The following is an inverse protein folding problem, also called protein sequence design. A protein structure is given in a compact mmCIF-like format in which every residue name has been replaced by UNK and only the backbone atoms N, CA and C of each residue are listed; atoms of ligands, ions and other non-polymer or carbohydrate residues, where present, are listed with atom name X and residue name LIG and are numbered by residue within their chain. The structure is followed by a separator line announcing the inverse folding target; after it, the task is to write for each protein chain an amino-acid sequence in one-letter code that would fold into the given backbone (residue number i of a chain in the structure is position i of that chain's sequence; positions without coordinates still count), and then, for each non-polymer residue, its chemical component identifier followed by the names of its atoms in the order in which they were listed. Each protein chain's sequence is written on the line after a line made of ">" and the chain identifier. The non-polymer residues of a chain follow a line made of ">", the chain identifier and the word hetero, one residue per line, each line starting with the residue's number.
data_IF_611375155949
#
_entry.id   IF_611375155949
#
_cell.length_a   1.000
_cell.length_b   1.000
_cell.length_c   1.000
_cell.angle_alpha   90.00
_cell.angle_beta   90.00
_cell.angle_gamma   90.00
#
_symmetry.space_group_name_H-M   'P 1'
#
loop_
_entity.id
_entity.type
_entity.pdbx_description
1 polymer ?
#
# COMPACT_ATOMS: atom_id res chain seq x y z
N UNK A 1 60.81 -60.01 -44.29
CA UNK A 1 59.12 -60.03 -43.72
C UNK A 1 58.48 -58.47 -44.29
N UNK A 2 58.80 -58.59 -45.35
CA UNK A 2 56.73 -57.99 -45.95
C UNK A 2 56.36 -56.65 -45.99
N UNK A 3 57.28 -56.30 -46.77
CA UNK A 3 55.45 -55.35 -47.92
C UNK A 3 54.74 -54.01 -47.29
N UNK A 4 54.80 -52.93 -47.95
CA UNK A 4 54.81 -52.93 -49.42
C UNK A 4 54.57 -51.11 -49.26
N UNK A 5 55.38 -50.67 -50.57
CA UNK A 5 55.38 -49.29 -51.66
C UNK A 5 54.20 -48.54 -50.95
N UNK A 6 54.86 -47.05 -50.93
CA UNK A 6 55.07 -46.61 -52.17
C UNK A 6 53.67 -44.99 -52.42
N UNK A 7 53.60 -44.21 -52.36
CA UNK A 7 53.86 -42.81 -52.64
C UNK A 7 53.33 -42.28 -53.76
N UNK A 8 52.64 -41.10 -53.51
CA UNK A 8 52.68 -40.15 -54.89
C UNK A 8 50.74 -40.45 -55.18
N UNK A 9 50.26 -39.52 -55.41
CA UNK A 9 50.34 -37.66 -54.57
C UNK A 9 49.73 -36.62 -56.70
N UNK A 10 48.74 -36.23 -56.31
CA UNK A 10 48.12 -35.19 -56.75
C UNK A 10 46.77 -34.74 -56.12
N UNK A 11 46.73 -33.23 -56.92
CA UNK A 11 45.42 -32.31 -56.55
C UNK A 11 44.07 -32.57 -56.60
N UNK A 12 43.64 -31.36 -56.35
CA UNK A 12 42.06 -30.96 -56.22
C UNK A 12 41.01 -32.27 -55.74
N UNK A 13 39.66 -31.81 -55.65
CA UNK A 13 38.72 -30.58 -56.04
C UNK A 13 37.91 -29.84 -54.66
N UNK A 14 38.18 -28.69 -54.55
CA UNK A 14 37.23 -28.42 -53.63
C UNK A 14 35.26 -28.38 -53.87
N UNK A 15 35.15 -29.30 -53.16
CA UNK A 15 33.71 -29.57 -53.51
C UNK A 15 33.21 -28.66 -52.61
N UNK A 16 32.63 -27.68 -53.32
CA UNK A 16 31.27 -26.84 -52.67
C UNK A 16 30.18 -27.68 -52.40
N UNK A 17 29.80 -28.22 -51.23
CA UNK A 17 28.79 -28.90 -50.69
C UNK A 17 27.90 -27.51 -50.56
N UNK A 18 26.90 -27.24 -51.47
CA UNK A 18 25.58 -26.97 -51.35
C UNK A 18 24.93 -27.60 -50.40
N UNK A 19 25.01 -26.58 -49.53
CA UNK A 19 23.43 -27.03 -47.95
C UNK A 19 23.06 -26.54 -48.80
N UNK A 20 21.90 -27.24 -49.23
CA UNK A 20 20.80 -26.51 -49.72
C UNK A 20 20.47 -26.34 -48.13
N UNK A 21 20.24 -24.56 -48.21
CA UNK A 21 19.30 -24.15 -47.40
C UNK A 21 17.73 -25.04 -46.76
N UNK A 22 17.55 -26.00 -46.30
CA UNK A 22 16.26 -26.41 -45.81
C UNK A 22 15.37 -25.27 -45.92
N UNK A 23 14.58 -24.46 -46.50
CA UNK A 23 13.91 -23.76 -46.15
C UNK A 23 12.52 -24.13 -46.02
N UNK A 24 12.94 -25.08 -45.10
CA UNK A 24 11.61 -26.01 -43.96
C UNK A 24 10.83 -24.88 -43.32
N UNK A 25 9.36 -25.18 -43.80
CA UNK A 25 8.54 -24.29 -42.97
C UNK A 25 8.50 -24.41 -41.71
N UNK A 26 9.18 -23.96 -40.83
CA UNK A 26 8.74 -24.19 -38.98
C UNK A 26 7.53 -24.13 -38.50
N UNK A 27 6.65 -24.89 -38.34
CA UNK A 27 5.76 -24.56 -37.44
C UNK A 27 5.78 -23.85 -36.56
N UNK A 28 5.53 -22.42 -35.86
CA UNK A 28 6.33 -21.79 -35.04
C UNK A 28 4.57 -21.96 -33.98
N UNK A 29 5.52 -22.26 -32.65
CA UNK A 29 5.52 -22.59 -31.54
C UNK A 29 5.43 -21.09 -30.40
N UNK A 30 4.25 -20.80 -29.82
CA UNK A 30 4.03 -19.61 -28.66
C UNK A 30 4.58 -20.35 -27.65
N UNK A 31 5.23 -19.19 -27.03
CA UNK A 31 5.13 -19.67 -25.57
C UNK A 31 4.47 -19.57 -24.69
N UNK A 32 4.70 -20.81 -23.44
CA UNK A 32 3.99 -20.70 -22.44
C UNK A 32 4.02 -19.27 -21.27
N UNK A 33 3.18 -18.16 -21.17
CA UNK A 33 3.11 -17.48 -20.15
C UNK A 33 3.56 -18.09 -18.86
N UNK A 34 4.51 -17.59 -17.85
CA UNK A 34 4.06 -17.24 -16.39
C UNK A 34 3.42 -16.47 -15.61
N UNK A 35 3.08 -17.10 -14.43
CA UNK A 35 2.33 -16.23 -13.57
C UNK A 35 2.46 -14.64 -13.78
N UNK A 36 1.39 -13.82 -13.84
CA UNK A 36 1.68 -12.33 -13.11
C UNK A 36 2.17 -12.00 -11.73
N UNK A 37 3.76 -12.09 -12.17
CA UNK A 37 4.21 -11.56 -10.71
C UNK A 37 4.08 -9.95 -10.12
N UNK A 38 4.05 -10.12 -8.84
CA UNK A 38 3.84 -8.77 -8.43
C UNK A 38 5.13 -7.90 -7.55
N UNK A 39 5.27 -6.34 -7.51
CA UNK A 39 6.45 -6.68 -6.22
C UNK A 39 6.26 -5.94 -5.42
N UNK A 40 5.02 -6.55 -4.88
CA UNK A 40 4.93 -6.71 -3.27
C UNK A 40 3.27 -7.43 -2.98
N UNK A 41 3.44 -8.10 -1.76
CA UNK A 41 2.73 -8.54 -1.42
C UNK A 41 0.99 -8.40 -1.25
N UNK A 42 1.05 -7.11 -0.67
CA UNK A 42 0.06 -6.42 -0.41
C UNK A 42 -0.42 -5.28 -1.29
N UNK A 43 -1.37 -4.71 -1.91
CA UNK A 43 -1.53 -3.57 -2.94
C UNK A 43 -2.54 -2.49 -2.13
N UNK A 44 -1.92 -1.48 -2.37
CA UNK A 44 -2.90 0.01 -1.45
C UNK A 44 -3.10 0.99 -2.61
N UNK A 45 -4.52 1.50 -2.19
CA UNK A 45 -4.39 2.47 -3.10
C UNK A 45 -3.69 3.61 -3.49
N UNK A 46 -3.68 4.33 -4.15
CA UNK A 46 -2.60 5.23 -4.31
C UNK A 46 -0.96 4.53 -4.63
N UNK A 47 -0.66 3.12 -4.07
CA UNK A 47 0.67 2.53 -4.47
C UNK A 47 1.30 2.28 -5.97
N UNK A 48 2.08 2.88 -6.66
CA UNK A 48 2.70 2.29 -7.72
C UNK A 48 3.04 0.64 -7.50
N UNK A 49 2.43 -0.15 -8.30
CA UNK A 49 3.01 -1.24 -8.12
C UNK A 49 3.61 -1.91 -9.99
N UNK A 50 4.30 -3.29 -9.40
CA UNK A 50 4.83 -3.43 -10.73
C UNK A 50 4.90 -4.82 -10.94
N UNK A 51 3.66 -4.72 -12.14
CA UNK A 51 3.03 -6.56 -13.21
C UNK A 51 4.37 -6.76 -13.61
N UNK A 52 4.59 -8.26 -13.60
CA UNK A 52 5.39 -8.82 -14.27
C UNK A 52 5.32 -10.01 -14.88
N UNK A 53 5.46 -10.76 -16.18
CA UNK A 53 5.55 -11.98 -16.59
C UNK A 53 6.60 -11.97 -17.27
N UNK A 54 7.10 -13.38 -17.53
CA UNK A 54 8.55 -14.08 -18.13
C UNK A 54 7.66 -15.68 -18.55
N UNK A 55 8.29 -15.23 -20.18
CA UNK A 55 8.36 -16.94 -20.62
C UNK A 55 8.57 -17.96 -20.12
N UNK A 56 8.10 -19.20 -19.71
CA UNK A 56 8.36 -19.91 -18.83
C UNK A 56 9.32 -21.12 -20.50
N UNK A 57 8.34 -20.77 -21.50
CA UNK A 57 9.31 -22.28 -22.53
C UNK A 57 9.66 -20.79 -23.68
N UNK A 58 10.45 -21.18 -24.26
CA UNK A 58 11.16 -20.49 -26.13
C UNK A 58 9.82 -20.23 -27.17
N UNK A 59 9.88 -19.10 -27.53
CA UNK A 59 9.48 -18.71 -28.58
C UNK A 59 10.24 -19.60 -29.67
N UNK A 60 9.98 -20.71 -31.07
CA UNK A 60 10.05 -21.29 -31.83
C UNK A 60 9.43 -20.69 -33.29
N UNK A 61 10.20 -20.13 -34.29
CA UNK A 61 9.76 -19.88 -35.41
C UNK A 61 10.80 -18.92 -35.63
N UNK A 62 10.41 -18.35 -36.92
CA UNK A 62 10.84 -16.85 -37.55
C UNK A 62 10.27 -15.48 -36.95
N UNK A 63 10.50 -15.14 -35.64
CA UNK A 63 9.50 -14.28 -35.14
C UNK A 63 9.67 -12.78 -35.62
N UNK A 64 8.52 -12.44 -36.20
CA UNK A 64 8.63 -11.13 -37.22
C UNK A 64 8.11 -9.77 -36.53
N UNK A 65 7.07 -10.04 -35.32
CA UNK A 65 6.12 -9.01 -34.26
C UNK A 65 6.13 -9.30 -33.14
N UNK A 66 6.01 -8.72 -31.99
CA UNK A 66 5.52 -9.02 -31.28
C UNK A 66 4.62 -8.04 -30.27
N UNK A 67 3.30 -7.89 -29.74
CA UNK A 67 2.74 -7.14 -29.63
C UNK A 67 2.25 -7.05 -28.34
N UNK A 68 2.77 -7.21 -27.33
CA UNK A 68 2.13 -7.25 -26.01
C UNK A 68 0.88 -6.23 -25.55
N UNK A 69 0.02 -6.58 -25.27
CA UNK A 69 -1.01 -5.84 -24.14
C UNK A 69 -1.68 -5.81 -22.93
N UNK A 70 -1.00 -5.13 -22.06
CA UNK A 70 -1.53 -5.14 -20.67
C UNK A 70 -3.19 -4.52 -20.61
N UNK A 71 -3.67 -5.08 -20.10
CA UNK A 71 -5.44 -4.73 -19.51
C UNK A 71 -5.51 -4.65 -17.68
N UNK A 72 -5.99 -3.95 -17.42
CA UNK A 72 -6.49 -3.67 -16.02
C UNK A 72 -8.13 -3.36 -16.10
N UNK A 73 -8.84 -3.85 -15.11
CA UNK A 73 -10.33 -3.42 -15.33
C UNK A 73 -10.82 -3.66 -16.66
N UNK A 74 -10.23 -4.70 -17.68
CA UNK A 74 -10.62 -4.68 -18.94
C UNK A 74 -9.96 -3.26 -20.19
N UNK A 75 -9.78 -2.13 -18.59
CA UNK A 75 -9.11 -1.14 -19.99
C UNK A 75 -7.53 -1.69 -20.18
N UNK A 76 -7.23 -1.11 -20.83
CA UNK A 76 -5.95 -1.02 -21.68
C UNK A 76 -4.76 0.33 -21.34
N UNK A 77 -3.55 -0.50 -20.43
CA UNK A 77 -2.45 0.27 -20.45
C UNK A 77 -1.86 0.45 -21.26
N UNK A 78 -1.54 2.05 -21.40
CA UNK A 78 -0.40 2.71 -22.43
C UNK A 78 0.92 1.91 -22.64
N UNK A 79 1.55 2.09 -23.38
CA UNK A 79 2.54 1.97 -23.92
C UNK A 79 3.87 2.17 -22.71
N UNK A 80 3.30 3.91 -22.82
CA UNK A 80 4.71 4.46 -21.63
C UNK A 80 4.62 3.90 -20.41
N UNK A 81 3.79 2.97 -19.77
CA UNK A 81 3.96 2.67 -19.21
C UNK A 81 4.31 0.96 -18.95
N UNK A 82 4.51 0.67 -20.05
CA UNK A 82 4.56 -0.93 -20.35
C UNK A 82 6.37 -0.96 -20.59
N UNK A 83 7.02 -1.88 -20.44
CA UNK A 83 8.38 -2.61 -21.64
C UNK A 83 8.44 -4.20 -21.32
N UNK A 84 8.84 -4.46 -23.13
CA UNK A 84 8.62 -5.60 -23.04
C UNK A 84 10.27 -5.63 -23.50
N UNK A 85 11.22 -6.84 -22.53
CA UNK A 85 12.46 -7.48 -23.52
C UNK A 85 12.17 -8.67 -23.79
N UNK A 86 13.50 -9.20 -25.12
CA UNK A 86 13.08 -10.16 -25.74
C UNK A 86 14.52 -11.06 -25.65
N UNK A 87 14.97 -11.81 -25.21
CA UNK A 87 16.33 -12.28 -25.25
C UNK A 87 16.30 -13.54 -25.42
N UNK A 88 16.87 -14.50 -25.83
CA UNK A 88 17.28 -15.93 -26.66
C UNK A 88 15.79 -16.64 -26.53
N UNK A 89 14.77 -15.98 -26.94
CA UNK A 89 13.65 -17.23 -27.29
C UNK A 89 12.65 -16.42 -26.07
N UNK A 90 13.32 -15.82 -24.99
CA UNK A 90 12.31 -15.57 -24.18
C UNK A 90 12.07 -14.18 -24.05
N UNK A 91 10.80 -13.63 -23.93
CA UNK A 91 10.19 -12.61 -23.25
C UNK A 91 10.09 -12.17 -22.03
N UNK A 92 10.36 -11.04 -21.47
CA UNK A 92 9.69 -10.83 -20.35
C UNK A 92 9.13 -9.07 -20.69
N UNK A 93 7.49 -8.91 -19.84
CA UNK A 93 7.04 -7.96 -20.08
C UNK A 93 6.65 -7.22 -18.86
N UNK A 94 6.44 -6.21 -18.29
CA UNK A 94 6.89 -5.50 -17.30
C UNK A 94 5.70 -4.20 -17.61
N UNK A 95 5.18 -4.05 -16.39
CA UNK A 95 3.45 -2.89 -16.56
C UNK A 95 3.36 -2.15 -15.39
N UNK A 96 4.05 -0.70 -15.31
CA UNK A 96 3.71 -0.09 -13.77
C UNK A 96 2.69 0.33 -13.61
N UNK A 97 1.58 0.51 -12.98
CA UNK A 97 0.31 0.67 -12.48
C UNK A 97 0.02 1.20 -10.92
N UNK A 98 -0.74 2.15 -11.09
CA UNK A 98 -1.50 2.63 -9.56
C UNK A 98 -3.35 2.64 -9.49
N UNK A 99 -3.37 2.05 -8.36
CA UNK A 99 -4.43 1.40 -8.29
C UNK A 99 -5.48 2.52 -7.53
N UNK A 100 -6.43 3.56 -7.84
CA UNK A 100 -6.58 4.90 -7.38
C UNK A 100 -8.38 3.97 -6.51
N UNK A 101 -8.68 2.98 -6.58
CA UNK A 101 -9.47 3.02 -5.76
C UNK A 101 -9.77 1.48 -4.80
N UNK A 102 -10.16 0.59 -4.29
CA UNK A 102 -10.56 -0.56 -3.38
C UNK A 102 -11.23 -1.66 -3.91
N UNK A 103 -10.81 -3.28 -4.09
CA UNK A 103 -11.50 -4.02 -4.42
C UNK A 103 -10.51 -5.02 -5.54
N UNK A 104 -11.14 -5.61 -5.89
CA UNK A 104 -10.75 -6.58 -6.59
C UNK A 104 -10.10 -5.93 -8.50
N UNK A 105 -8.87 -6.02 -8.43
CA UNK A 105 -8.12 -5.68 -9.33
C UNK A 105 -7.94 -6.50 -10.40
N UNK A 106 -8.37 -6.98 -11.46
CA UNK A 106 -8.52 -7.98 -12.60
C UNK A 106 -7.26 -7.73 -13.37
N UNK A 107 -6.28 -8.17 -13.64
CA UNK A 107 -4.79 -7.74 -14.28
C UNK A 107 -5.00 -8.87 -15.96
N UNK A 108 -4.70 -8.07 -16.74
CA UNK A 108 -4.44 -9.56 -17.79
C UNK A 108 -3.21 -9.12 -18.70
N UNK A 109 -2.45 -9.89 -19.22
CA UNK A 109 -1.31 -9.71 -20.31
C UNK A 109 -1.79 -10.65 -21.84
N UNK A 110 -1.84 -10.02 -22.42
CA UNK A 110 -1.71 -10.70 -24.09
C UNK A 110 -0.84 -10.43 -24.81
N UNK A 111 -0.44 -11.66 -25.16
CA UNK A 111 0.91 -11.15 -26.42
C UNK A 111 0.51 -11.97 -27.50
N UNK A 112 0.16 -10.91 -27.98
CA UNK A 112 -0.02 -11.13 -30.25
C UNK A 112 1.44 -11.01 -30.65
N UNK A 113 1.75 -12.71 -31.64
CA UNK A 113 3.00 -12.76 -32.37
C UNK A 113 2.70 -12.92 -33.93
N UNK A 114 3.60 -12.45 -34.65
CA UNK A 114 3.64 -12.74 -36.08
C UNK A 114 4.68 -13.28 -36.50
N UNK A 115 4.47 -14.02 -37.45
CA UNK A 115 5.92 -15.30 -37.81
C UNK A 115 6.03 -15.86 -39.11
N UNK A 116 7.02 -15.02 -40.32
CA UNK A 116 7.70 -14.94 -41.03
C UNK A 116 8.01 -16.68 -41.52
N UNK A 117 7.42 -17.01 -42.93
CA UNK A 117 7.39 -18.29 -43.48
C UNK A 117 6.98 -19.29 -42.52
N UNK A 118 5.79 -18.96 -41.91
CA UNK A 118 4.77 -20.02 -41.40
C UNK A 118 4.13 -20.47 -42.43
N UNK A 119 3.57 -22.07 -42.18
CA UNK A 119 2.87 -22.75 -42.99
C UNK A 119 1.45 -21.96 -42.94
N UNK A 120 0.67 -21.87 -43.81
CA UNK A 120 -0.36 -21.45 -44.53
C UNK A 120 -1.53 -21.19 -42.79
N UNK A 121 -2.14 -20.12 -42.70
CA UNK A 121 -2.45 -20.05 -41.55
C UNK A 121 -2.66 -19.84 -39.94
N UNK A 122 -0.53 -20.35 -39.59
CA UNK A 122 0.17 -20.18 -38.44
C UNK A 122 0.37 -18.87 -38.53
N UNK A 123 0.44 -18.37 -39.03
CA UNK A 123 1.33 -16.98 -39.42
C UNK A 123 1.28 -16.42 -37.81
N UNK A 124 -0.14 -16.04 -37.25
CA UNK A 124 -0.60 -15.53 -36.19
C UNK A 124 -0.68 -16.36 -34.75
N UNK A 125 0.25 -15.85 -33.58
CA UNK A 125 -0.25 -16.70 -32.24
C UNK A 125 -0.52 -15.48 -31.35
N UNK A 126 -1.71 -16.31 -30.40
CA UNK A 126 -1.68 -15.12 -29.42
C UNK A 126 -1.33 -16.32 -28.16
N UNK A 127 -1.02 -15.45 -26.93
CA UNK A 127 -1.19 -16.45 -25.78
C UNK A 127 -1.38 -15.12 -24.74
N UNK A 128 -2.20 -15.54 -23.45
CA UNK A 128 -2.58 -14.63 -22.61
C UNK A 128 -2.73 -15.52 -21.22
N UNK A 129 -2.60 -14.42 -19.81
CA UNK A 129 -2.18 -14.82 -18.95
C UNK A 129 -2.57 -13.73 -18.08
N UNK A 130 -3.91 -13.99 -16.81
CA UNK A 130 -4.66 -13.27 -16.30
C UNK A 130 -4.61 -13.66 -14.29
N UNK A 131 -4.83 -12.73 -13.93
CA UNK A 131 -4.46 -12.48 -12.14
C UNK A 131 -5.22 -11.50 -11.48
N UNK A 132 -6.65 -11.92 -10.65
CA UNK A 132 -6.84 -11.14 -9.78
C UNK A 132 -5.91 -10.63 -8.31
N UNK A 133 -5.83 -9.31 -7.91
CA UNK A 133 -5.19 -8.82 -7.23
C UNK A 133 -6.79 -7.83 -6.25
N UNK A 134 -6.09 -7.83 -4.66
CA UNK A 134 -6.82 -7.35 -4.33
C UNK A 134 -6.24 -5.90 -3.73
N UNK A 135 -7.01 -5.37 -3.97
CA UNK A 135 -6.56 -3.64 -3.48
C UNK A 135 -7.49 -3.23 -2.43
N UNK A 136 -6.50 -2.61 -0.74
CA UNK A 136 -7.01 -2.32 0.59
C UNK A 136 -6.77 -0.71 0.21
N UNK A 137 -7.43 -0.09 1.55
CA UNK A 137 -7.76 1.13 1.28
C UNK A 137 -5.87 1.49 2.49
N UNK A 138 -5.33 2.66 2.01
CA UNK A 138 -4.16 3.00 1.93
C UNK A 138 -4.00 3.58 3.46
N UNK A 139 -3.96 3.49 4.56
CA UNK A 139 -4.03 4.42 5.60
C UNK A 139 -3.94 3.57 7.29
N UNK A 140 -3.94 4.10 7.99
CA UNK A 140 -3.66 3.83 9.74
C UNK A 140 -4.37 2.80 9.89
N UNK A 141 -5.88 2.86 9.01
CA UNK A 141 -7.14 1.85 9.59
C UNK A 141 -6.62 0.11 9.06
N UNK A 142 -6.20 0.25 7.60
CA UNK A 142 -5.80 -0.94 7.34
C UNK A 142 -4.36 -1.27 6.78
N UNK A 143 -3.26 -0.72 7.39
CA UNK A 143 -2.09 -0.65 7.55
C UNK A 143 -1.37 -2.18 7.96
N UNK A 144 -0.64 -2.48 6.74
CA UNK A 144 0.32 -3.33 6.44
C UNK A 144 1.45 -3.73 8.01
N UNK A 145 0.53 -4.84 8.94
CA UNK A 145 1.55 -4.82 9.52
C UNK A 145 2.37 -5.76 9.19
N UNK A 146 3.54 -5.73 9.93
CA UNK A 146 4.74 -6.39 9.18
C UNK A 146 5.53 -5.96 8.05
N UNK A 147 5.07 -5.14 7.44
CA UNK A 147 5.56 -4.00 6.54
C UNK A 147 6.99 -3.78 7.03
N UNK A 148 8.48 -4.05 5.93
CA UNK A 148 9.44 -3.09 6.04
C UNK A 148 9.40 -1.67 6.28
N UNK A 149 10.38 -1.23 6.30
CA UNK A 149 10.78 0.40 6.98
C UNK A 149 10.94 0.72 5.12
N UNK A 150 11.31 0.03 4.67
CA UNK A 150 11.49 0.71 2.77
C UNK A 150 10.27 0.59 2.34
N UNK A 151 9.50 -0.13 2.48
CA UNK A 151 8.24 -0.26 1.93
C UNK A 151 6.99 0.71 2.71
N UNK A 152 7.01 0.87 3.95
CA UNK A 152 6.91 2.18 4.46
C UNK A 152 7.00 3.36 4.22
N UNK A 153 8.38 3.85 4.07
CA UNK A 153 9.07 5.04 3.59
C UNK A 153 8.63 5.73 2.06
N UNK A 154 8.71 4.34 1.54
CA UNK A 154 7.99 4.03 0.06
C UNK A 154 7.03 5.08 -0.28
N UNK A 155 5.70 4.74 0.49
CA UNK A 155 4.52 4.75 0.68
C UNK A 155 3.82 6.14 1.44
N UNK A 156 4.69 6.80 2.25
CA UNK A 156 4.88 7.92 3.19
C UNK A 156 5.99 8.52 2.87
N UNK A 157 6.27 9.04 1.55
CA UNK A 157 7.51 9.81 1.51
C UNK A 157 7.41 11.03 2.18
N UNK A 158 6.71 11.22 2.92
CA UNK A 158 6.82 12.62 3.79
C UNK A 158 6.98 12.27 5.09
N UNK A 159 7.72 11.46 5.45
CA UNK A 159 8.27 10.53 6.99
C UNK A 159 9.93 10.59 6.89
N UNK A 160 10.32 11.15 7.47
CA UNK A 160 11.52 11.54 7.77
C UNK A 160 11.91 10.39 9.21
N UNK A 161 13.16 9.84 9.29
CA UNK A 161 13.89 9.09 10.23
C UNK A 161 13.58 10.27 11.40
N UNK A 162 13.46 9.98 12.56
CA UNK A 162 13.45 10.37 13.87
C UNK A 162 13.94 9.79 15.27
N UNK A 163 15.21 10.35 15.40
CA UNK A 163 15.84 9.59 17.18
C UNK A 163 16.05 8.49 16.64
N UNK A 164 15.26 7.42 17.39
CA UNK A 164 16.37 6.20 17.02
C UNK A 164 15.83 5.41 15.61
N UNK A 165 16.83 4.11 15.43
CA UNK A 165 16.56 3.35 14.33
C UNK A 165 15.36 3.07 13.52
N UNK A 166 13.87 3.11 14.63
CA UNK A 166 13.24 2.51 14.45
C UNK A 166 11.63 3.46 14.19
N UNK A 167 11.72 4.61 14.62
CA UNK A 167 10.69 5.72 14.57
C UNK A 167 11.16 6.55 13.18
N UNK A 168 9.91 6.85 12.57
CA UNK A 168 9.84 7.44 11.33
C UNK A 168 8.50 8.91 11.11
N UNK A 169 9.05 9.64 11.28
CA UNK A 169 7.82 11.08 11.78
C UNK A 169 7.93 12.19 10.67
N UNK A 170 6.59 12.52 10.25
CA UNK A 170 6.00 13.32 9.66
C UNK A 170 4.67 14.00 9.62
N UNK A 171 4.87 14.89 8.75
CA UNK A 171 3.13 15.46 8.08
C UNK A 171 2.58 14.47 7.61
N UNK A 172 1.11 14.09 7.42
CA UNK A 172 0.23 13.49 6.99
C UNK A 172 -1.26 14.01 6.65
N UNK A 173 -2.01 13.02 6.35
CA UNK A 173 -3.95 13.50 6.32
C UNK A 173 -3.66 12.70 7.66
N UNK A 174 -4.87 12.95 8.38
CA UNK A 174 -5.58 12.02 9.42
C UNK A 174 -6.70 10.92 9.09
N UNK A 175 -6.41 9.99 9.31
CA UNK A 175 -7.72 8.69 9.20
C UNK A 175 -9.45 8.81 9.72
N UNK A 176 -9.26 10.05 10.51
CA UNK A 176 -10.34 10.57 10.58
C UNK A 176 -11.14 11.41 9.50
N UNK A 177 -11.90 10.40 9.66
CA UNK A 177 -13.21 10.98 8.56
C UNK A 177 -13.88 12.42 8.68
N UNK A 178 -13.50 13.70 7.66
CA UNK A 178 -14.61 14.77 8.07
C UNK A 178 -13.58 15.23 9.18
N UNK A 179 -12.50 15.33 9.55
CA UNK A 179 -11.67 16.26 10.33
C UNK A 179 -11.24 17.35 10.09
N UNK A 180 -10.77 17.28 8.69
CA UNK A 180 -10.85 18.99 8.11
C UNK A 180 -11.88 19.83 8.05
N UNK A 181 -12.72 19.72 8.56
CA UNK A 181 -13.88 20.42 8.33
C UNK A 181 -13.49 21.59 10.24
N UNK A 182 -13.12 20.77 10.73
CA UNK A 182 -12.61 21.78 11.91
C UNK A 182 -11.09 22.15 11.40
N UNK A 183 -10.82 22.32 10.16
CA UNK A 183 -9.46 23.04 10.11
C UNK A 183 -8.27 22.51 10.54
N UNK A 184 -8.27 20.93 10.42
CA UNK A 184 -7.08 20.12 10.63
C UNK A 184 -6.56 19.18 9.47
N UNK A 185 -6.20 19.85 8.53
CA UNK A 185 -5.78 19.74 7.55
C UNK A 185 -4.05 19.08 6.90
N UNK A 186 -3.53 18.71 8.54
CA UNK A 186 -2.66 18.00 8.14
C UNK A 186 -2.05 17.10 9.75
N UNK A 187 -1.83 16.38 10.28
CA UNK A 187 -1.78 15.72 11.47
C UNK A 187 0.12 15.45 11.63
N UNK A 188 0.72 15.15 12.41
CA UNK A 188 1.69 14.64 12.61
C UNK A 188 1.49 13.18 13.00
N UNK A 189 2.13 12.36 11.94
CA UNK A 189 2.21 10.99 11.90
C UNK A 189 3.65 10.34 12.63
N UNK A 190 3.46 9.36 12.82
CA UNK A 190 4.89 8.55 13.42
C UNK A 190 4.59 7.32 13.59
N UNK A 191 5.36 6.33 12.73
CA UNK A 191 5.36 4.97 12.53
C UNK A 191 6.51 4.69 13.12
N UNK A 192 6.42 3.09 13.90
CA UNK A 192 7.20 2.36 14.48
C UNK A 192 7.83 1.45 14.31
N UNK A 193 8.70 1.00 14.04
CA UNK A 193 9.36 -0.53 13.77
C UNK A 193 9.61 -1.05 14.74
N UNK A 194 9.68 -2.25 14.69
CA UNK A 194 10.03 -3.62 15.62
C UNK A 194 10.67 -4.64 14.51
N UNK A 195 11.99 -4.87 14.73
CA UNK A 195 12.83 -6.15 13.53
C UNK A 195 12.49 -5.57 12.33
N UNK A 196 12.52 -4.25 12.00
CA UNK A 196 12.44 -4.02 11.04
C UNK A 196 11.00 -3.82 10.31
N UNK A 197 10.13 -4.58 11.19
CA UNK A 197 8.49 -4.44 10.88
C UNK A 197 7.72 -3.43 11.65
N UNK A 198 6.72 -2.76 11.19
CA UNK A 198 5.64 -1.82 11.06
C UNK A 198 4.80 -2.76 12.57
N UNK A 199 4.53 -1.88 13.78
CA UNK A 199 4.28 -2.69 14.58
C UNK A 199 3.19 -1.36 15.40
N UNK A 200 3.45 -0.35 15.09
CA UNK A 200 2.30 0.74 15.66
C UNK A 200 2.68 2.14 14.51
N UNK A 201 1.50 2.99 14.47
CA UNK A 201 1.26 4.23 14.12
C UNK A 201 0.77 5.35 14.69
N UNK A 202 1.45 6.13 14.73
CA UNK A 202 0.37 7.38 15.88
C UNK A 202 0.74 8.31 15.23
N UNK A 203 -1.31 9.02 15.16
CA UNK A 203 -1.64 10.38 14.87
C UNK A 203 -1.52 11.27 15.51
N UNK A 204 -1.07 12.06 15.73
CA UNK A 204 -1.06 13.62 16.69
C UNK A 204 -1.34 15.06 15.84
N UNK A 205 -2.97 15.23 16.27
CA UNK A 205 -3.12 16.53 15.92
C UNK A 205 -3.49 17.17 17.39
N UNK A 206 -3.29 18.88 17.12
CA UNK A 206 -3.28 19.86 17.98
C UNK A 206 -4.58 20.67 18.48
N UNK A 207 -5.14 20.52 19.38
CA UNK A 207 -6.31 21.55 19.47
C UNK A 207 -6.12 22.59 20.44
N UNK A 208 -6.57 23.59 20.24
CA UNK A 208 -5.97 25.23 21.14
C UNK A 208 -7.70 25.81 20.63
N UNK A 209 -7.66 26.37 22.22
CA UNK A 209 -8.66 27.58 22.63
C UNK A 209 -9.18 28.55 21.73
N UNK A 210 -7.51 29.04 21.45
CA UNK A 210 -7.73 30.13 20.55
C UNK A 210 -8.60 30.27 19.10
N UNK A 211 -8.72 29.09 18.98
CA UNK A 211 -9.58 28.74 17.76
C UNK A 211 -10.78 28.86 18.07
N UNK A 212 -11.81 28.25 19.47
CA UNK A 212 -12.98 28.62 19.60
C UNK A 212 -13.41 28.19 20.92
N UNK A 213 -12.62 28.39 21.85
CA UNK A 213 -12.85 28.49 23.16
C UNK A 213 -12.80 27.01 23.70
N UNK A 214 -13.36 26.19 24.84
CA UNK A 214 -13.58 24.85 25.51
C UNK A 214 -14.57 24.00 25.26
N UNK A 215 -15.55 24.99 24.44
CA UNK A 215 -16.53 23.96 23.74
C UNK A 215 -16.33 23.88 22.51
N UNK A 216 -15.24 24.44 21.62
CA UNK A 216 -15.16 23.99 20.33
C UNK A 216 -13.99 22.57 20.81
N UNK A 217 -13.16 22.48 21.61
CA UNK A 217 -12.04 21.31 22.27
C UNK A 217 -12.77 20.30 22.18
N UNK A 218 -14.16 20.56 23.32
CA UNK A 218 -14.88 19.18 23.32
C UNK A 218 -16.00 18.82 22.20
N UNK A 219 -16.23 19.49 21.25
CA UNK A 219 -17.07 19.54 19.91
C UNK A 219 -16.14 18.53 19.05
N UNK A 220 -15.07 19.30 18.65
CA UNK A 220 -13.30 18.03 17.96
C UNK A 220 -13.43 16.86 18.74
N UNK A 221 -13.28 16.58 19.74
CA UNK A 221 -12.78 15.45 20.51
C UNK A 221 -13.74 14.77 20.22
N UNK A 222 -15.37 14.94 20.48
CA UNK A 222 -16.20 14.42 20.75
C UNK A 222 -16.71 14.10 19.10
N UNK A 223 -16.54 14.75 18.29
CA UNK A 223 -16.55 14.05 16.51
C UNK A 223 -15.79 13.30 16.49
N UNK A 224 -14.36 13.32 16.60
CA UNK A 224 -13.14 12.45 16.43
C UNK A 224 -13.41 11.49 16.87
N UNK A 225 -14.01 11.07 17.95
CA UNK A 225 -14.19 10.03 18.85
C UNK A 225 -15.60 9.24 18.40
N UNK A 226 -16.47 9.92 17.98
CA UNK A 226 -17.53 9.29 17.33
C UNK A 226 -17.96 8.74 16.31
N UNK A 227 -16.31 9.55 15.06
CA UNK A 227 -16.43 8.68 14.00
C UNK A 227 -15.54 7.62 13.99
N UNK A 228 -14.84 7.37 15.14
CA UNK A 228 -13.66 6.11 14.95
C UNK A 228 -14.72 5.13 15.76
N UNK A 229 -15.67 5.61 16.73
CA UNK A 229 -16.54 4.45 17.25
C UNK A 229 -17.27 3.77 16.24
N UNK A 230 -17.99 4.50 15.05
CA UNK A 230 -18.84 4.39 14.38
C UNK A 230 -17.88 3.15 12.92
N UNK A 231 -16.76 3.50 12.99
CA UNK A 231 -16.08 2.95 12.04
C UNK A 231 -15.30 1.70 12.88
N UNK A 232 -15.04 1.61 13.72
CA UNK A 232 -14.05 0.68 14.00
C UNK A 232 -14.83 -0.44 15.92
N UNK A 233 -16.04 0.47 16.17
CA UNK A 233 -16.35 -0.51 17.25
C UNK A 233 -18.41 -0.72 17.19
N UNK A 234 -18.46 -0.35 15.69
CA UNK A 234 -19.95 -0.37 15.42
C UNK A 234 -21.23 0.46 16.17
N UNK A 235 -20.72 1.74 16.54
CA UNK A 235 -21.15 3.00 17.51
C UNK A 235 -21.35 2.24 19.06
N UNK A 236 -20.53 1.11 19.44
CA UNK A 236 -20.64 0.92 20.72
C UNK A 236 -19.17 1.80 21.65
N UNK A 237 -19.82 2.33 22.65
CA UNK A 237 -18.84 3.52 23.32
C UNK A 237 -18.08 2.65 24.38
N UNK A 238 -18.45 1.01 24.26
CA UNK A 238 -17.63 0.04 25.66
C UNK A 238 -16.38 -0.03 25.73
N UNK A 239 -15.93 0.80 25.25
CA UNK A 239 -14.27 1.17 24.94
C UNK A 239 -13.80 2.45 26.10
N UNK A 240 -14.80 3.26 26.56
CA UNK A 240 -14.69 4.83 26.95
C UNK A 240 -14.03 4.63 28.60
N UNK A 241 -13.05 5.11 28.61
CA UNK A 241 -11.71 5.65 30.12
C UNK A 241 -11.99 6.58 30.27
N UNK A 242 -12.47 6.97 31.92
CA UNK A 242 -11.82 8.35 32.28
C UNK A 242 -10.83 8.08 33.29
N UNK A 243 -9.79 8.93 32.67
CA UNK A 243 -8.61 8.67 34.21
C UNK A 243 -8.87 10.11 34.79
N UNK A 244 -8.66 10.35 36.20
CA UNK A 244 -9.16 11.95 36.74
C UNK A 244 -7.51 12.15 37.34
N UNK A 245 -7.36 13.21 36.59
CA UNK A 245 -5.79 13.79 36.73
C UNK A 245 -5.97 14.42 38.05
N UNK A 246 -6.91 15.40 38.13
CA UNK A 246 -6.70 16.47 39.52
C UNK A 246 -7.79 15.69 40.10
N UNK A 247 -8.26 15.49 41.30
CA UNK A 247 -9.18 15.09 41.83
C UNK A 247 -9.66 15.77 42.78
N UNK A 248 -9.47 17.26 42.93
CA UNK A 248 -9.92 18.18 42.93
C UNK A 248 -11.39 18.79 42.38
N UNK A 249 -11.49 18.35 41.17
CA UNK A 249 -11.81 18.66 40.18
C UNK A 249 -13.40 17.76 39.65
N UNK A 250 -14.24 17.76 41.07
CA UNK A 250 -15.65 17.01 40.88
C UNK A 250 -16.27 17.06 39.98
N UNK A 251 -16.56 18.41 39.75
CA UNK A 251 -17.70 18.91 38.57
C UNK A 251 -17.26 18.36 37.65
N UNK A 252 -15.95 18.65 37.07
CA UNK A 252 -15.80 18.25 35.64
C UNK A 252 -14.97 16.73 35.72
N UNK A 253 -14.75 16.12 36.44
CA UNK A 253 -14.48 14.77 36.75
C UNK A 253 -15.75 13.93 36.75
N UNK A 254 -17.44 14.31 37.04
CA UNK A 254 -18.93 14.17 37.04
C UNK A 254 -19.15 13.88 35.85
N UNK A 255 -18.91 15.22 34.62
CA UNK A 255 -19.17 15.66 33.52
C UNK A 255 -18.30 14.37 32.91
N UNK A 256 -17.14 14.28 33.12
CA UNK A 256 -16.33 13.10 32.19
C UNK A 256 -17.30 12.26 32.09
N UNK A 257 -17.09 11.59 33.27
CA UNK A 257 -17.90 10.49 33.76
C UNK A 257 -19.43 10.09 33.16
N UNK A 258 -20.23 11.31 32.60
CA UNK A 258 -21.16 11.41 32.36
C UNK A 258 -21.01 10.94 30.76
N UNK A 259 -20.12 11.53 30.21
CA UNK A 259 -19.53 11.69 28.69
C UNK A 259 -19.22 10.38 28.28
N UNK A 260 -18.37 9.66 29.53
CA UNK A 260 -17.86 8.05 28.88
C UNK A 260 -19.02 6.86 29.27
N UNK A 261 -20.22 7.26 29.53
CA UNK A 261 -21.17 6.70 29.57
C UNK A 261 -22.14 7.18 28.26
N UNK A 262 -21.65 7.82 27.46
CA UNK A 262 -22.02 7.95 26.20
C UNK A 262 -23.60 9.49 26.45
N UNK A 263 -23.85 9.92 27.62
CA UNK A 263 -24.83 11.06 28.06
C UNK A 263 -24.70 11.96 27.52
N UNK A 264 -26.00 12.62 26.73
CA UNK A 264 -25.95 14.03 26.36
C UNK A 264 -25.12 14.85 27.43
N UNK A 265 -24.53 15.46 27.09
CA UNK A 265 -23.73 17.01 27.71
C UNK A 265 -24.57 18.22 27.13
N UNK A 266 -24.70 19.35 28.09
CA UNK A 266 -24.98 20.19 28.11
C UNK A 266 -24.28 21.19 27.41
N UNK A 267 -24.21 22.46 26.77
CA UNK A 267 -23.56 23.90 26.24
C UNK A 267 -22.55 23.93 27.22
N UNK A 268 -22.91 24.13 28.63
CA UNK A 268 -22.32 24.07 29.77
C UNK A 268 -20.89 22.88 30.57
N UNK A 269 -21.89 21.86 30.52
CA UNK A 269 -21.15 20.48 30.74
C UNK A 269 -20.09 20.84 29.57
N UNK A 270 -20.36 20.67 28.62
CA UNK A 270 -19.33 20.10 27.17
C UNK A 270 -17.94 21.34 27.37
N UNK A 271 -18.38 22.73 27.56
CA UNK A 271 -17.42 23.76 27.62
C UNK A 271 -16.23 22.97 28.61
N UNK A 272 -17.15 22.45 30.03
CA UNK A 272 -16.43 22.35 31.37
C UNK A 272 -15.50 20.88 31.37
N UNK A 273 -15.77 20.24 30.21
CA UNK A 273 -15.52 18.96 29.55
C UNK A 273 -13.89 19.75 29.17
N UNK A 274 -14.36 20.33 27.65
CA UNK A 274 -13.15 20.67 27.32
C UNK A 274 -12.22 21.55 27.70
N UNK A 275 -12.65 22.48 28.91
CA UNK A 275 -11.25 23.20 29.69
C UNK A 275 -10.93 22.01 30.54
N UNK A 276 -11.46 20.84 31.25
CA UNK A 276 -10.82 19.79 31.81
C UNK A 276 -9.53 18.94 30.85
N UNK A 277 -10.06 19.03 29.80
CA UNK A 277 -9.41 18.03 28.52
C UNK A 277 -8.21 19.12 28.42
N UNK A 278 -8.58 20.40 28.16
CA UNK A 278 -6.98 21.45 28.00
C UNK A 278 -6.19 21.95 29.20
N UNK A 279 -6.77 21.33 30.15
CA UNK A 279 -6.17 21.62 31.51
C UNK A 279 -5.83 20.35 31.77
N UNK A 280 -5.84 19.35 31.46
CA UNK A 280 -5.85 18.10 32.02
C UNK A 280 -6.25 17.75 33.17
N UNK A 281 -7.49 18.61 34.18
CA UNK A 281 -8.27 17.62 35.37
C UNK A 281 -8.34 16.09 34.61
N UNK A 282 -8.68 16.19 33.18
CA UNK A 282 -9.55 14.85 33.37
C UNK A 282 -8.68 14.26 32.10
N UNK A 283 -8.22 12.53 31.45
CA UNK A 283 -8.31 12.48 30.36
C UNK A 283 -9.40 11.19 30.16
N UNK A 284 -9.44 11.50 29.02
CA UNK A 284 -10.32 10.81 27.83
C UNK A 284 -9.84 9.81 27.37
N UNK A 285 -9.66 8.40 26.97
CA UNK A 285 -9.44 7.20 26.95
C UNK A 285 -10.43 6.41 26.20
N UNK A 286 -10.14 5.89 24.44
CA UNK A 286 -11.10 5.03 23.73
C UNK A 286 -10.19 4.17 23.78
N UNK A 287 -10.61 2.90 23.91
CA UNK A 287 -10.06 2.00 23.45
C UNK A 287 -11.17 1.23 22.10
N UNK A 288 -10.55 0.79 21.05
CA UNK A 288 -11.15 -0.36 19.97
C UNK A 288 -10.46 -1.00 19.08
N UNK A 289 -11.34 -2.22 19.02
CA UNK A 289 -9.85 -2.82 17.97
C UNK A 289 -10.62 -3.15 16.35
N UNK A 290 -10.46 -3.86 15.60
CA UNK A 290 -10.50 -4.55 14.45
C UNK A 290 -10.19 -6.31 15.11
N UNK A 291 -10.07 -6.88 13.41
CA UNK A 291 -9.49 -8.36 13.89
C UNK A 291 -8.05 -8.53 14.42
N UNK A 292 -7.58 -7.60 13.74
CA UNK A 292 -5.64 -7.49 13.28
C UNK A 292 -5.10 -5.96 14.26
N UNK A 293 -5.91 -5.19 14.64
CA UNK A 293 -5.37 -4.10 14.58
C UNK A 293 -6.18 -3.31 16.92
N UNK A 294 -5.01 -3.01 16.92
CA UNK A 294 -5.42 -1.98 18.46
C UNK A 294 -5.97 -0.91 18.17
N UNK A 295 -6.85 -0.17 18.38
CA UNK A 295 -6.93 1.25 18.57
C UNK A 295 -6.94 2.19 19.75
N UNK A 296 -6.14 2.91 20.09
CA UNK A 296 -6.68 3.82 21.20
C UNK A 296 -6.20 5.52 20.77
N UNK A 297 -7.79 5.72 21.31
CA UNK A 297 -7.87 7.35 21.32
C UNK A 297 -7.64 8.09 22.27
N UNK A 298 -6.84 9.04 22.58
CA UNK A 298 -6.95 9.67 23.90
C UNK A 298 -5.77 11.18 23.91
N UNK A 299 -6.34 11.82 24.86
CA UNK A 299 -5.33 12.97 24.97
C UNK A 299 -3.86 12.93 25.14
N UNK A 300 -2.39 13.35 24.51
CA UNK A 300 -1.45 12.99 24.84
C UNK A 300 -0.91 13.54 26.12
N UNK A 301 -0.13 12.58 26.46
CA UNK A 301 0.86 12.39 27.93
C UNK A 301 1.57 14.01 28.31
N UNK A 302 1.80 14.57 27.27
CA UNK A 302 2.95 15.62 26.83
C UNK A 302 2.65 16.49 28.15
N UNK A 303 3.53 16.65 29.12
CA UNK A 303 3.44 17.72 30.50
C UNK A 303 2.32 18.50 29.74
N UNK A 304 1.48 18.56 30.61
CA UNK A 304 0.14 19.31 31.19
C UNK A 304 0.85 20.79 31.51
N UNK A 305 0.84 21.83 30.44
CA UNK A 305 1.08 23.18 30.40
C UNK A 305 0.01 23.55 31.51
N UNK A 306 -0.08 23.74 32.87
CA UNK A 306 -1.08 24.63 33.20
C UNK A 306 -1.80 25.36 33.05
N UNK A 307 -0.99 26.21 32.08
CA UNK A 307 -1.22 27.77 31.58
C UNK A 307 -1.61 27.61 30.02
N UNK A 308 -1.72 26.35 29.17
CA UNK A 308 -1.07 26.40 28.20
C UNK A 308 -2.72 26.07 27.31
N UNK A 309 -2.94 26.98 26.44
CA UNK A 309 -4.56 26.58 25.24
C UNK A 309 -4.40 25.87 24.37
N UNK A 310 -3.58 24.56 24.92
CA UNK A 310 -3.29 23.56 23.41
C UNK A 310 -3.16 22.09 24.01
N UNK A 311 -4.09 20.94 23.39
CA UNK A 311 -3.47 20.06 24.25
C UNK A 311 -3.27 19.25 22.32
N UNK A 312 -2.53 17.91 23.08
CA UNK A 312 -2.59 17.29 21.93
C UNK A 312 -3.59 15.72 22.01
N UNK A 313 -4.17 15.83 20.63
CA UNK A 313 -4.72 14.69 20.66
C UNK A 313 -4.27 13.79 19.53
N UNK A 314 -4.19 12.12 20.45
CA UNK A 314 -3.14 11.17 20.11
C UNK A 314 -4.04 10.16 19.42
N UNK A 315 -3.94 9.56 18.41
CA UNK A 315 -4.79 8.42 18.08
C UNK A 315 -3.25 7.26 17.41
N UNK A 316 -3.74 6.03 18.35
CA UNK A 316 -2.76 4.90 18.42
C UNK A 316 -2.73 3.74 17.69
N UNK A 317 -2.91 3.01 16.32
CA UNK A 317 -2.90 2.00 15.97
C UNK A 317 -1.57 1.07 15.97
N UNK A 318 -2.15 -0.33 16.70
CA UNK A 318 -1.31 -1.12 16.81
C UNK A 318 -1.18 -2.54 16.35
N UNK A 319 -0.59 -3.30 15.82
CA UNK A 319 -0.61 -4.74 15.53
C UNK A 319 -1.22 -5.68 16.86
N UNK A 320 -2.22 -6.80 16.50
CA UNK A 320 -2.60 -7.41 17.70
C UNK A 320 -2.14 -8.38 17.48
#
# INVERSE_FOLDING_TARGET
>A
MTNFWKLIGTAAVAVSVLAACDDGTITPVAPELGEIAVSQDKIGVGHQIVLTVQDKTPVVGNLYSIDPVWTVNGSEIMDIYTSYEYVGGIGRYTCYYVPMNTGVLDVSLSVDMRFNDAPVGEEEKSVSVSRQLEVVPCDARNSFWGDSVAITVYREPGLGRHGSEDEYTGPGLSSIAGITNYDINSVNLTYRFNGGELYEISEVFALSTATGGYGYIAEVFDFALKTLETEFAGSSIAGRSVEPLDTQKTDCIDVANKYSRGEVLTTEESALLGEGIIRGWVRIASAMSTENTSIRFTTGATELQPNGGTVNVVLTYSEK
#
